data_IF_553703843518
#
_entry.id   IF_553703843518
#
_cell.length_a   1.000
_cell.length_b   1.000
_cell.length_c   1.000
_cell.angle_alpha   90.00
_cell.angle_beta   90.00
_cell.angle_gamma   90.00
#
_symmetry.space_group_name_H-M   'P 1'
#
loop_
_entity.id
_entity.type
_entity.pdbx_description
1 polymer ?
#
# COMPACT_ATOMS: atom_id res chain seq x y z
N UNK A 1 32.74 -17.43 -21.96
CA UNK A 1 32.04 -17.95 -20.77
C UNK A 1 30.88 -16.67 -21.34
N UNK A 2 29.62 -17.39 -20.83
CA UNK A 2 27.98 -16.77 -20.89
C UNK A 2 28.28 -16.06 -19.68
N UNK A 3 28.03 -14.87 -20.02
CA UNK A 3 27.61 -13.63 -18.82
C UNK A 3 26.49 -13.52 -19.31
N UNK A 4 25.56 -14.01 -18.22
CA UNK A 4 23.99 -13.92 -18.54
C UNK A 4 23.43 -12.32 -18.15
N UNK A 5 23.15 -12.16 -19.70
CA UNK A 5 22.92 -10.74 -19.96
C UNK A 5 21.48 -10.28 -19.85
N UNK A 6 21.44 -10.32 -18.17
CA UNK A 6 19.95 -9.75 -17.58
C UNK A 6 19.47 -8.81 -18.17
N UNK A 7 17.78 -8.68 -18.78
CA UNK A 7 17.16 -8.10 -18.68
C UNK A 7 16.64 -7.70 -17.35
N UNK A 8 17.06 -6.08 -17.41
CA UNK A 8 15.98 -5.36 -15.62
C UNK A 8 14.50 -5.06 -16.57
N UNK A 9 13.33 -5.17 -15.83
CA UNK A 9 12.52 -4.08 -16.20
C UNK A 9 11.87 -3.70 -14.81
N UNK A 10 11.62 -2.42 -15.47
CA UNK A 10 11.19 -1.65 -14.14
C UNK A 10 9.55 -1.23 -14.93
N UNK A 11 8.57 -1.13 -13.99
CA UNK A 11 7.38 -0.99 -14.57
C UNK A 11 7.17 0.60 -13.62
N UNK A 12 6.31 1.35 -14.12
CA UNK A 12 5.80 2.59 -13.16
C UNK A 12 4.78 1.77 -11.89
N UNK A 13 5.17 2.10 -10.69
CA UNK A 13 3.99 2.08 -9.93
C UNK A 13 4.07 -0.03 -9.80
N UNK A 14 5.06 -0.47 -10.09
CA UNK A 14 5.11 -1.67 -9.82
C UNK A 14 4.15 -2.64 -10.97
N UNK A 15 3.94 -2.13 -12.22
CA UNK A 15 2.55 -2.60 -13.02
C UNK A 15 1.23 -2.49 -12.26
N UNK A 16 0.98 -1.54 -11.16
CA UNK A 16 -0.09 -1.35 -10.47
C UNK A 16 -0.84 0.26 -11.50
N UNK A 17 -1.19 0.65 -12.12
CA UNK A 17 -2.41 1.60 -12.93
C UNK A 17 -3.66 1.51 -12.84
N UNK A 18 -4.29 2.45 -13.66
CA UNK A 18 -5.41 2.96 -13.87
C UNK A 18 -6.06 2.68 -14.88
N UNK A 19 -6.74 2.22 -15.66
CA UNK A 19 -7.48 1.56 -16.89
C UNK A 19 -7.49 2.94 -17.89
N UNK A 20 -7.83 3.26 -18.59
CA UNK A 20 -7.88 3.99 -19.59
C UNK A 20 -6.24 5.38 -19.70
N UNK A 21 -5.25 4.77 -18.71
CA UNK A 21 -4.50 5.45 -18.93
C UNK A 21 -3.10 4.74 -19.60
N UNK A 22 -2.23 5.87 -20.36
CA UNK A 22 -1.01 5.18 -20.33
C UNK A 22 0.31 4.57 -19.54
N UNK A 23 -0.05 3.29 -19.41
CA UNK A 23 1.33 2.90 -18.90
C UNK A 23 2.81 3.08 -19.37
N UNK A 24 3.72 3.13 -18.19
CA UNK A 24 5.18 2.97 -19.01
C UNK A 24 5.64 1.77 -18.53
N UNK A 25 6.25 1.41 -19.57
CA UNK A 25 7.52 -0.06 -19.16
C UNK A 25 8.79 0.32 -19.31
N UNK A 26 9.95 0.34 -18.59
CA UNK A 26 11.31 1.05 -18.97
C UNK A 26 12.12 -0.35 -19.00
N UNK A 27 13.01 -0.86 -19.90
CA UNK A 27 13.82 -1.56 -19.97
C UNK A 27 15.03 -1.33 -19.69
N UNK A 28 15.85 -2.28 -19.39
CA UNK A 28 17.22 -1.59 -19.37
C UNK A 28 17.94 -2.81 -19.16
N UNK A 29 19.35 -2.79 -19.68
CA UNK A 29 19.78 -4.12 -19.27
C UNK A 29 20.84 -3.50 -18.48
N UNK A 30 20.88 -5.11 -17.88
CA UNK A 30 22.19 -5.42 -16.27
C UNK A 30 23.48 -4.95 -16.66
N UNK A 31 23.50 -5.12 -18.15
CA UNK A 31 25.48 -5.06 -18.75
C UNK A 31 25.25 -4.13 -19.99
N UNK A 32 26.47 -3.44 -19.82
CA UNK A 32 26.62 -2.60 -20.94
C UNK A 32 26.60 -2.72 -22.15
N UNK A 33 27.84 -3.61 -21.75
CA UNK A 33 28.69 -4.07 -23.15
C UNK A 33 27.96 -4.98 -24.29
N UNK A 34 27.34 -4.16 -25.06
CA UNK A 34 26.27 -5.14 -26.57
C UNK A 34 26.66 -4.55 -28.07
N UNK A 35 26.87 -5.98 -28.30
CA UNK A 35 27.25 -5.66 -29.92
C UNK A 35 25.79 -5.57 -30.97
N UNK A 36 24.91 -5.74 -30.54
CA UNK A 36 23.46 -5.82 -31.73
C UNK A 36 22.30 -4.87 -30.65
N UNK A 37 21.72 -4.58 -31.34
CA UNK A 37 20.74 -4.47 -31.09
C UNK A 37 19.26 -5.38 -31.02
N UNK A 38 18.31 -4.88 -29.52
CA UNK A 38 17.61 -6.36 -29.22
C UNK A 38 16.01 -6.06 -29.60
N UNK A 39 15.13 -6.11 -30.46
CA UNK A 39 14.01 -5.96 -30.51
C UNK A 39 13.30 -6.80 -29.37
N UNK A 40 11.96 -5.75 -28.69
CA UNK A 40 11.46 -6.61 -27.81
C UNK A 40 10.09 -6.39 -28.76
N UNK A 41 9.60 -8.04 -28.88
CA UNK A 41 8.39 -7.90 -29.42
C UNK A 41 6.90 -8.19 -27.74
N UNK A 42 5.81 -7.18 -27.41
CA UNK A 42 4.87 -7.57 -25.94
C UNK A 42 3.73 -7.73 -26.45
N UNK A 43 3.19 -8.63 -25.92
CA UNK A 43 1.68 -8.74 -25.81
C UNK A 43 1.20 -8.22 -24.86
N UNK A 44 0.02 -7.33 -24.71
CA UNK A 44 -0.68 -7.39 -23.25
C UNK A 44 -2.59 -8.32 -23.08
N UNK A 45 -2.23 -9.36 -22.35
CA UNK A 45 -3.69 -9.73 -22.62
C UNK A 45 -4.65 -10.14 -21.40
N UNK A 46 -5.88 -9.91 -21.80
CA UNK A 46 -6.41 -10.37 -20.23
C UNK A 46 -7.43 -11.30 -21.07
N UNK A 47 -7.24 -12.29 -19.94
CA UNK A 47 -7.43 -13.90 -19.86
C UNK A 47 -6.79 -14.46 -21.52
N UNK A 48 -7.43 -15.21 -22.09
CA UNK A 48 -6.91 -15.92 -23.36
C UNK A 48 -7.16 -14.77 -24.42
N UNK A 49 -7.52 -13.16 -24.18
CA UNK A 49 -7.58 -12.03 -25.29
C UNK A 49 -6.44 -11.18 -25.17
N UNK A 50 -5.64 -10.88 -26.49
CA UNK A 50 -4.72 -10.05 -26.90
C UNK A 50 -5.65 -8.82 -26.61
N UNK A 51 -5.16 -7.40 -25.53
CA UNK A 51 -6.15 -6.29 -25.98
C UNK A 51 -5.16 -5.34 -26.76
N UNK A 52 -3.79 -5.79 -26.38
CA UNK A 52 -2.82 -4.52 -27.03
C UNK A 52 -1.41 -5.25 -26.88
N UNK A 53 -0.60 -5.08 -28.13
CA UNK A 53 0.65 -5.42 -28.79
C UNK A 53 1.80 -3.99 -29.42
N UNK A 54 2.77 -4.72 -29.06
CA UNK A 54 3.69 -3.94 -30.16
C UNK A 54 5.03 -4.40 -30.32
N UNK A 55 5.94 -3.74 -30.36
CA UNK A 55 7.21 -3.70 -30.87
C UNK A 55 8.14 -2.55 -30.77
N UNK A 56 8.91 -2.59 -30.34
CA UNK A 56 10.15 -1.69 -29.46
C UNK A 56 11.47 -2.56 -29.85
N UNK A 57 12.76 -1.44 -30.06
CA UNK A 57 13.97 -1.73 -30.36
C UNK A 57 14.54 -1.08 -29.56
N UNK A 58 15.29 -1.73 -28.78
CA UNK A 58 16.15 -2.13 -27.63
C UNK A 58 18.03 -1.34 -27.92
N UNK A 59 18.16 -0.56 -28.04
CA UNK A 59 19.59 -0.37 -29.17
C UNK A 59 20.68 -0.32 -28.31
N UNK A 60 21.73 -1.27 -28.78
CA UNK A 60 23.02 -1.41 -28.00
C UNK A 60 23.78 -0.67 -27.62
N UNK A 61 23.61 0.74 -27.60
CA UNK A 61 24.15 1.61 -26.97
C UNK A 61 23.45 2.49 -26.12
N UNK A 62 22.30 1.90 -25.88
CA UNK A 62 20.63 2.92 -24.88
C UNK A 62 21.28 2.31 -23.60
N UNK A 63 20.87 2.88 -22.31
CA UNK A 63 21.12 2.58 -21.27
C UNK A 63 19.53 2.36 -20.90
N UNK A 64 18.48 2.50 -21.50
CA UNK A 64 17.30 2.29 -21.59
C UNK A 64 16.17 2.85 -22.40
N UNK A 65 15.20 1.71 -22.93
CA UNK A 65 14.26 2.06 -23.85
C UNK A 65 12.86 1.95 -23.15
N UNK A 66 11.88 2.69 -23.05
CA UNK A 66 10.82 2.87 -22.75
C UNK A 66 9.50 2.78 -23.92
N UNK A 67 8.78 1.72 -23.23
CA UNK A 67 7.45 1.18 -23.97
C UNK A 67 6.53 1.88 -22.95
N UNK A 68 5.58 2.77 -23.92
CA UNK A 68 4.26 3.08 -23.57
C UNK A 68 3.28 2.04 -24.18
N UNK A 69 2.26 2.09 -23.48
CA UNK A 69 1.27 1.19 -23.52
C UNK A 69 -0.31 1.84 -23.10
N UNK A 70 -1.24 2.03 -23.95
CA UNK A 70 -2.49 2.66 -23.53
C UNK A 70 -3.29 1.04 -23.24
N UNK A 71 -3.67 1.04 -21.58
CA UNK A 71 -4.22 0.81 -21.04
C UNK A 71 -5.37 0.54 -21.43
N UNK A 72 -6.10 -0.54 -21.34
CA UNK A 72 -7.72 -0.67 -21.22
C UNK A 72 -8.37 -0.19 -20.22
N UNK A 73 -9.63 0.64 -20.44
CA UNK A 73 -10.54 0.96 -19.43
C UNK A 73 -11.27 -0.38 -18.47
N UNK A 74 -11.28 -0.16 -17.23
CA UNK A 74 -12.14 -1.68 -16.38
C UNK A 74 -12.69 -0.73 -15.70
N UNK A 75 -13.72 -1.51 -15.58
CA UNK A 75 -14.81 -1.19 -14.10
C UNK A 75 -14.57 -1.40 -12.94
N UNK A 76 -13.77 -2.80 -12.98
CA UNK A 76 -13.32 -3.42 -11.50
C UNK A 76 -11.82 -3.25 -11.59
N UNK A 77 -11.37 -3.73 -10.63
CA UNK A 77 -9.87 -4.35 -10.76
C UNK A 77 -9.71 -5.61 -11.52
N UNK A 78 -8.70 -5.27 -12.28
CA UNK A 78 -8.58 -6.29 -13.69
C UNK A 78 -7.44 -6.90 -13.41
N UNK A 79 -6.17 -7.87 -13.70
CA UNK A 79 -5.26 -8.99 -14.26
C UNK A 79 -5.40 -8.39 -15.11
N UNK A 80 -3.95 -7.69 -15.73
CA UNK A 80 -3.52 -8.42 -17.29
C UNK A 80 -2.47 -9.13 -17.42
N UNK A 81 -1.97 -9.87 -18.43
CA UNK A 81 -0.30 -10.54 -18.17
C UNK A 81 0.14 -9.85 -19.61
N UNK A 82 1.23 -9.07 -19.20
CA UNK A 82 2.45 -8.53 -19.78
C UNK A 82 3.26 -9.09 -20.03
N UNK A 83 3.66 -9.95 -21.55
CA UNK A 83 4.35 -11.20 -22.26
C UNK A 83 5.16 -10.09 -23.07
N UNK A 84 6.96 -10.70 -23.22
CA UNK A 84 7.81 -10.30 -23.65
C UNK A 84 8.42 -11.11 -24.85
N UNK A 85 9.30 -10.92 -25.98
CA UNK A 85 9.95 -11.53 -26.76
C UNK A 85 11.33 -10.95 -27.04
N UNK A 86 12.55 -11.43 -26.59
CA UNK A 86 13.41 -10.61 -27.13
C UNK A 86 14.22 -11.38 -28.21
N UNK A 87 14.52 -10.52 -29.21
CA UNK A 87 14.95 -11.44 -30.40
C UNK A 87 16.57 -10.38 -30.86
N UNK A 88 17.20 -11.07 -31.71
CA UNK A 88 18.60 -10.38 -31.91
C UNK A 88 18.26 -9.69 -33.76
N UNK A 89 18.23 -8.83 -33.44
CA UNK A 89 18.32 -7.71 -34.89
C UNK A 89 16.26 -7.78 -35.15
N UNK A 90 16.44 -8.18 -36.62
CA UNK A 90 15.23 -8.12 -36.99
C UNK A 90 14.26 -10.25 -36.98
N UNK A 91 15.55 -10.38 -36.28
CA UNK A 91 14.93 -12.64 -36.54
C UNK A 91 13.70 -12.59 -35.80
N UNK A 92 12.95 -12.07 -35.69
CA UNK A 92 11.25 -11.90 -34.87
C UNK A 92 10.88 -13.24 -34.74
N UNK A 93 11.44 -14.31 -35.41
CA UNK A 93 10.90 -15.90 -35.57
C UNK A 93 11.73 -16.53 -34.96
N UNK A 94 12.83 -16.22 -34.20
CA UNK A 94 13.86 -16.82 -32.90
C UNK A 94 14.29 -16.11 -32.11
N UNK A 95 12.85 -15.64 -30.83
CA UNK A 95 13.89 -15.33 -29.74
C UNK A 95 14.51 -16.12 -29.00
N UNK A 96 14.82 -15.35 -28.55
CA UNK A 96 16.57 -15.72 -27.21
C UNK A 96 16.00 -15.87 -26.11
N UNK A 97 15.19 -14.81 -25.59
CA UNK A 97 14.37 -14.61 -24.15
C UNK A 97 12.80 -14.36 -24.45
N UNK A 98 12.15 -14.69 -23.54
CA UNK A 98 11.01 -14.44 -22.58
C UNK A 98 10.75 -14.39 -21.53
N UNK A 99 9.42 -13.36 -21.04
CA UNK A 99 8.89 -13.33 -20.18
C UNK A 99 7.55 -12.88 -19.82
N UNK A 100 7.09 -13.27 -18.44
CA UNK A 100 5.87 -12.60 -18.42
C UNK A 100 5.96 -11.27 -16.80
N UNK A 101 5.04 -10.93 -16.67
CA UNK A 101 4.30 -9.89 -15.72
C UNK A 101 2.67 -9.58 -15.95
N UNK A 102 2.57 -9.50 -14.25
CA UNK A 102 1.69 -9.34 -13.96
C UNK A 102 1.01 -7.59 -14.04
N UNK A 103 -0.34 -6.96 -14.49
CA UNK A 103 -0.36 -5.81 -14.48
C UNK A 103 -1.94 -5.80 -13.76
N UNK A 104 -1.74 -5.15 -12.56
CA UNK A 104 -3.08 -5.07 -11.83
C UNK A 104 -3.29 -3.35 -12.85
N UNK A 105 -4.79 -3.87 -13.64
CA UNK A 105 -5.64 -2.36 -13.76
C UNK A 105 -6.89 -2.09 -12.58
N UNK A 106 -6.99 -0.61 -12.11
CA UNK A 106 -8.14 -0.32 -11.05
C UNK A 106 -8.45 0.42 -12.00
N UNK A 107 -10.33 0.83 -11.64
CA UNK A 107 -10.84 1.83 -12.36
C UNK A 107 -10.77 3.06 -12.13
N UNK A 108 -10.88 4.02 -12.74
CA UNK A 108 -10.62 5.99 -12.54
C UNK A 108 -11.24 5.84 -11.64
N UNK A 109 -10.91 7.31 -10.70
CA UNK A 109 -12.38 7.77 -9.91
C UNK A 109 -12.63 6.62 -8.87
N UNK A 110 -11.57 6.35 -7.76
CA UNK A 110 -11.56 5.23 -6.91
C UNK A 110 -12.36 6.44 -6.01
N UNK A 111 -12.12 7.11 -5.64
CA UNK A 111 -12.37 8.48 -4.55
C UNK A 111 -14.08 8.90 -5.09
N UNK A 112 -14.36 8.52 -6.04
CA UNK A 112 -15.95 9.18 -6.51
C UNK A 112 -17.07 9.09 -5.92
N UNK A 113 -16.87 7.84 -4.84
CA UNK A 113 -17.96 8.15 -3.94
C UNK A 113 -17.79 8.26 -2.55
N UNK A 114 -16.56 8.97 -1.90
CA UNK A 114 -16.23 9.02 -1.08
C UNK A 114 -16.77 10.31 -0.46
N UNK A 115 -17.20 11.10 -1.55
CA UNK A 115 -17.44 12.46 -1.17
C UNK A 115 -19.19 12.34 -0.70
N UNK A 116 -19.70 11.25 -1.07
CA UNK A 116 -21.12 10.89 -0.24
C UNK A 116 -21.20 10.14 0.78
N UNK A 117 -19.80 9.41 1.31
CA UNK A 117 -20.06 8.24 2.28
C UNK A 117 -19.14 9.22 3.30
N UNK A 118 -18.75 10.74 3.08
CA UNK A 118 -18.51 11.44 4.05
C UNK A 118 -19.31 12.31 4.71
N UNK A 119 -20.66 12.64 3.48
CA UNK A 119 -21.71 13.66 3.87
C UNK A 119 -21.65 14.89 4.45
N UNK A 120 -21.87 15.30 5.76
CA UNK A 120 -21.35 16.63 6.27
C UNK A 120 -19.72 16.81 6.97
N UNK A 121 -19.46 15.48 7.22
CA UNK A 121 -18.01 15.60 7.85
C UNK A 121 -17.03 16.53 7.37
N UNK A 122 -16.55 16.94 8.36
CA UNK A 122 -15.47 17.96 8.16
C UNK A 122 -13.97 17.62 7.52
N UNK A 123 -13.46 17.42 6.92
CA UNK A 123 -12.16 17.24 6.07
C UNK A 123 -11.14 17.95 6.71
N UNK A 124 -10.04 18.43 7.16
CA UNK A 124 -9.24 18.65 7.40
C UNK A 124 -7.90 18.30 6.35
N UNK A 125 -7.07 18.69 5.89
CA UNK A 125 -6.05 18.41 5.26
C UNK A 125 -5.15 19.25 5.71
N UNK A 126 -4.25 18.58 6.41
CA UNK A 126 -2.66 19.18 6.75
C UNK A 126 -1.59 18.91 5.84
N UNK A 127 -1.23 19.64 5.14
CA UNK A 127 -0.41 19.59 4.11
C UNK A 127 0.02 20.73 2.85
N UNK A 128 1.56 21.15 3.31
CA UNK A 128 2.23 22.44 3.03
C UNK A 128 2.66 21.87 1.61
N UNK A 129 3.05 21.06 1.26
CA UNK A 129 3.04 20.12 -0.21
C UNK A 129 2.80 18.95 -0.01
N UNK A 130 2.15 18.88 -1.64
CA UNK A 130 1.78 17.27 -1.78
C UNK A 130 0.39 17.67 -2.86
N UNK A 131 0.31 16.52 -3.16
CA UNK A 131 -0.48 16.18 -4.23
C UNK A 131 -2.38 15.59 -3.70
N UNK A 132 -2.39 15.62 -2.44
CA UNK A 132 -3.60 14.55 -1.72
C UNK A 132 -4.60 15.66 -1.88
N UNK A 133 -4.18 16.57 -1.71
CA UNK A 133 -5.32 18.32 -1.61
C UNK A 133 -6.02 17.75 -2.99
N UNK A 134 -5.02 17.66 -3.89
CA UNK A 134 -5.75 18.29 -5.76
C UNK A 134 -6.17 16.76 -6.07
N UNK A 135 -5.96 15.41 -5.46
CA UNK A 135 -6.40 14.41 -5.64
C UNK A 135 -8.06 14.56 -5.08
N UNK A 136 -8.01 14.54 -4.05
CA UNK A 136 -9.50 14.71 -3.13
C UNK A 136 -10.43 16.22 -3.55
N UNK A 137 -9.98 17.07 -4.03
CA UNK A 137 -10.56 17.55 -4.84
C UNK A 137 -11.24 17.76 -5.78
N UNK A 138 -10.43 16.67 -6.99
CA UNK A 138 -10.98 15.95 -7.86
C UNK A 138 -11.79 15.14 -8.01
N UNK A 139 -12.34 14.42 -6.63
CA UNK A 139 -12.64 13.78 -6.47
C UNK A 139 -14.12 14.28 -5.68
N UNK A 140 -13.97 15.68 -5.36
CA UNK A 140 -15.44 16.38 -4.99
C UNK A 140 -15.50 16.56 -3.74
N UNK A 141 -14.59 16.07 -2.69
CA UNK A 141 -14.57 15.87 -1.58
C UNK A 141 -14.28 17.32 -0.81
N UNK A 142 -14.93 17.71 0.26
CA UNK A 142 -14.94 19.60 0.89
C UNK A 142 -13.67 18.76 1.42
N UNK A 143 -12.30 19.67 1.35
CA UNK A 143 -11.49 20.01 2.21
C UNK A 143 -11.20 21.30 3.15
N UNK A 144 -10.70 21.56 4.28
CA UNK A 144 -10.31 22.84 4.74
C UNK A 144 -8.46 22.32 4.65
N UNK A 145 -7.74 22.88 3.90
CA UNK A 145 -6.43 22.64 3.65
C UNK A 145 -6.16 24.17 5.15
N UNK A 146 -5.01 23.34 5.42
CA UNK A 146 -4.27 23.92 6.87
C UNK A 146 -3.17 23.83 6.54
N UNK A 147 -1.94 25.12 6.49
CA UNK A 147 -0.68 25.42 6.20
C UNK A 147 0.36 25.17 7.53
N UNK A 148 -0.50 25.27 8.40
CA UNK A 148 0.41 25.26 10.06
C UNK A 148 0.24 24.91 11.34
N UNK A 149 0.88 24.38 12.11
CA UNK A 149 0.22 23.63 12.92
C UNK A 149 -1.04 24.43 14.23
N UNK A 150 -0.58 25.96 14.46
CA UNK A 150 -1.15 27.24 14.84
C UNK A 150 -2.83 26.90 14.53
N UNK A 151 -2.88 26.95 13.32
CA UNK A 151 -3.88 26.91 12.67
C UNK A 151 -4.98 25.47 13.39
N UNK A 152 -4.31 24.54 13.72
CA UNK A 152 -5.05 23.38 13.93
C UNK A 152 -5.57 23.46 15.20
N UNK A 153 -5.51 24.41 16.34
CA UNK A 153 -5.76 24.81 17.46
C UNK A 153 -7.33 25.46 17.46
N UNK A 154 -7.31 26.11 16.04
CA UNK A 154 -8.97 27.02 16.03
C UNK A 154 -10.07 26.25 15.20
N UNK A 155 -9.58 25.07 14.58
CA UNK A 155 -10.14 24.47 13.62
C UNK A 155 -10.88 23.37 14.13
N UNK A 156 -12.25 23.02 13.83
CA UNK A 156 -12.88 21.80 14.49
C UNK A 156 -13.65 21.25 12.90
N UNK A 157 -12.68 19.99 13.29
CA UNK A 157 -13.04 18.49 12.05
C UNK A 157 -13.64 17.49 12.83
N UNK A 158 -14.08 17.02 11.99
CA UNK A 158 -14.45 15.36 12.10
C UNK A 158 -13.18 14.60 11.54
N UNK A 159 -12.64 14.91 11.13
CA UNK A 159 -11.14 14.00 10.52
C UNK A 159 -10.07 14.63 9.96
N UNK A 160 -9.17 14.95 10.26
CA UNK A 160 -7.92 15.57 10.27
C UNK A 160 -6.99 14.12 9.46
N UNK A 161 -6.62 14.50 8.12
CA UNK A 161 -5.58 13.96 7.12
C UNK A 161 -4.07 14.75 7.52
N UNK A 162 -2.80 13.81 8.19
CA UNK A 162 -1.92 14.98 8.13
C UNK A 162 -0.97 14.28 6.34
N UNK A 163 -0.86 14.89 5.60
CA UNK A 163 0.72 14.35 4.64
C UNK A 163 1.25 13.80 5.01
N UNK A 164 1.94 13.57 3.97
CA UNK A 164 3.18 12.65 3.65
C UNK A 164 4.55 14.14 4.02
N UNK A 165 5.18 13.56 5.54
CA UNK A 165 6.49 14.60 5.75
C UNK A 165 6.44 15.57 6.26
N UNK A 166 4.93 15.97 6.54
CA UNK A 166 4.72 17.09 7.03
C UNK A 166 4.74 17.68 8.29
N UNK A 167 4.98 16.51 9.19
CA UNK A 167 5.60 16.81 10.35
C UNK A 167 6.76 17.16 10.17
N UNK A 168 7.56 18.55 10.62
CA UNK A 168 8.63 18.80 10.96
C UNK A 168 9.14 18.60 12.47
N UNK A 169 10.82 18.53 12.59
CA UNK A 169 10.86 17.76 13.93
C UNK A 169 10.97 18.58 15.67
N UNK A 170 9.86 19.56 15.61
CA UNK A 170 9.26 19.79 16.33
C UNK A 170 8.34 19.21 17.43
N UNK A 171 8.07 18.79 18.34
CA UNK A 171 8.05 17.70 19.23
C UNK A 171 6.78 18.18 19.22
N UNK A 172 6.05 19.64 19.63
CA UNK A 172 4.75 20.16 20.10
C UNK A 172 3.39 20.34 18.81
N UNK A 173 3.94 19.84 17.56
CA UNK A 173 3.38 20.23 16.47
C UNK A 173 2.35 18.88 15.98
N UNK A 174 2.21 18.36 17.62
CA UNK A 174 1.59 17.24 17.10
C UNK A 174 0.52 17.01 18.26
N UNK A 175 0.91 17.89 19.42
CA UNK A 175 -0.59 18.21 20.74
C UNK A 175 -1.89 18.10 20.28
N UNK A 176 -1.91 19.43 19.01
CA UNK A 176 -3.32 19.59 18.62
C UNK A 176 -3.84 19.02 18.46
N UNK A 177 -2.98 17.98 17.36
CA UNK A 177 -3.65 16.67 16.82
C UNK A 177 -4.32 15.69 17.69
N UNK A 178 -3.55 15.30 18.60
CA UNK A 178 -3.66 14.63 20.10
C UNK A 178 -4.79 15.38 20.52
N UNK A 179 -5.37 15.90 20.94
CA UNK A 179 -6.60 17.19 21.42
C UNK A 179 -7.99 17.00 20.58
N UNK A 180 -7.61 17.28 19.75
CA UNK A 180 -8.39 16.88 18.53
C UNK A 180 -9.00 15.54 18.28
N UNK A 181 -8.39 14.20 18.73
CA UNK A 181 -8.65 13.20 18.59
C UNK A 181 -9.11 12.51 19.78
N UNK A 182 -8.36 13.34 21.11
CA UNK A 182 -9.28 13.45 22.71
C UNK A 182 -11.19 13.65 22.26
N UNK A 183 -10.99 15.04 21.79
CA UNK A 183 -12.20 15.03 21.55
C UNK A 183 -13.34 14.77 20.65
N UNK A 184 -12.63 14.07 19.74
CA UNK A 184 -14.29 12.78 19.19
C UNK A 184 -13.54 13.25 17.47
N UNK A 185 -12.25 13.52 17.34
CA UNK A 185 -11.57 13.47 15.77
C UNK A 185 -11.27 12.19 15.00
N UNK A 186 -11.39 11.89 13.96
CA UNK A 186 -10.64 10.90 13.56
C UNK A 186 -9.36 11.67 12.71
N UNK A 187 -7.89 11.02 13.79
CA UNK A 187 -6.84 11.92 12.75
C UNK A 187 -5.91 10.72 12.07
N UNK A 188 -5.60 10.67 10.73
CA UNK A 188 -4.76 9.85 10.35
C UNK A 188 -3.62 11.05 9.97
N UNK A 189 -2.03 9.92 10.24
CA UNK A 189 -0.98 10.77 10.06
C UNK A 189 -0.18 9.64 9.04
N UNK A 190 -0.10 10.06 7.76
CA UNK A 190 0.32 9.19 6.33
C UNK A 190 2.10 9.44 6.89
N UNK A 191 2.90 8.48 5.60
CA UNK A 191 4.01 8.63 6.15
C UNK A 191 5.25 9.85 6.76
N UNK A 192 5.64 9.84 7.79
CA UNK A 192 6.60 10.62 8.22
C UNK A 192 8.18 10.45 8.28
N UNK A 193 9.29 10.43 7.78
CA UNK A 193 10.19 10.13 7.82
C UNK A 193 11.41 10.99 8.99
N UNK A 194 10.95 12.35 8.83
CA UNK A 194 11.70 13.83 9.26
C UNK A 194 11.45 13.59 11.11
N UNK A 195 11.12 12.65 11.57
CA UNK A 195 10.46 13.22 13.31
C UNK A 195 10.95 11.64 13.96
N UNK A 196 11.68 11.97 15.01
CA UNK A 196 12.43 11.10 15.85
C UNK A 196 10.98 10.17 16.15
N UNK A 197 9.81 10.93 16.79
CA UNK A 197 8.66 10.63 17.68
C UNK A 197 7.21 11.13 16.63
N UNK A 198 6.41 10.03 16.92
CA UNK A 198 4.87 9.93 16.31
C UNK A 198 3.83 9.71 17.59
N UNK A 199 2.86 10.96 17.68
CA UNK A 199 2.03 10.54 18.82
C UNK A 199 2.91 10.06 20.12
N UNK A 200 4.34 10.03 20.30
CA UNK A 200 4.80 10.15 21.77
C UNK A 200 5.45 8.91 21.49
N UNK A 201 5.65 8.15 20.16
CA UNK A 201 5.93 6.98 19.88
C UNK A 201 7.51 6.83 19.33
N UNK A 202 8.91 6.40 19.46
CA UNK A 202 9.84 6.54 18.85
C UNK A 202 9.44 5.81 17.13
N UNK A 203 10.26 6.35 16.41
CA UNK A 203 10.42 6.26 15.21
C UNK A 203 11.93 5.88 14.82
N UNK A 204 12.28 4.45 14.46
CA UNK A 204 13.72 4.13 14.06
C UNK A 204 13.74 3.58 12.31
N UNK A 205 14.83 4.12 11.95
CA UNK A 205 14.69 3.80 10.52
C UNK A 205 15.90 2.70 10.82
N UNK A 206 14.74 1.48 9.84
CA UNK A 206 14.84 0.26 9.80
C UNK A 206 14.79 -0.37 8.57
N UNK A 207 16.22 -1.31 7.68
CA UNK A 207 16.14 -1.98 6.63
C UNK A 207 14.73 -2.98 6.44
N UNK A 208 14.20 -2.61 5.16
CA UNK A 208 13.18 -3.61 4.85
C UNK A 208 12.74 -5.11 5.10
N UNK A 209 11.85 -5.49 6.02
CA UNK A 209 12.37 -6.85 5.62
C UNK A 209 11.32 -7.46 4.63
N UNK A 210 11.55 -8.60 4.28
CA UNK A 210 11.20 -9.41 3.90
C UNK A 210 10.04 -9.71 3.34
N UNK A 211 9.08 -9.73 4.62
CA UNK A 211 7.64 -9.82 5.06
C UNK A 211 7.35 -9.10 5.99
N UNK A 212 5.78 -8.69 6.08
CA UNK A 212 4.84 -7.93 7.36
C UNK A 212 4.43 -9.70 7.87
N UNK A 213 3.92 -9.45 8.51
CA UNK A 213 2.62 -9.53 9.53
C UNK A 213 1.40 -8.56 9.17
N UNK A 214 0.31 -9.21 8.63
CA UNK A 214 -0.66 -8.19 8.27
C UNK A 214 -1.73 -9.20 8.94
N UNK A 215 -2.61 -7.73 9.53
CA UNK A 215 -4.24 -8.43 10.12
C UNK A 215 -4.88 -7.80 8.71
N UNK A 216 -5.22 -8.99 7.66
CA UNK A 216 -5.61 -8.64 6.56
C UNK A 216 -6.97 -8.76 6.50
N UNK A 217 -7.72 -8.87 7.39
CA UNK A 217 -8.89 -8.45 7.52
C UNK A 217 -9.50 -7.65 8.08
N UNK A 218 -8.28 -6.67 8.48
CA UNK A 218 -8.91 -4.87 8.87
C UNK A 218 -9.46 -4.07 7.13
N UNK A 219 -10.55 -3.75 8.05
CA UNK A 219 -11.10 -2.43 6.83
C UNK A 219 -10.05 -1.38 6.50
N UNK A 220 -9.02 -1.30 6.86
CA UNK A 220 -8.06 -0.59 5.68
C UNK A 220 -7.17 -1.35 5.06
N UNK A 221 -7.59 -2.82 4.92
CA UNK A 221 -6.73 -3.25 4.19
C UNK A 221 -8.28 -4.09 2.65
N UNK A 222 -9.32 -3.38 2.71
CA UNK A 222 -10.26 -4.18 2.10
C UNK A 222 -9.72 -3.71 0.71
N UNK A 223 -9.89 -5.09 0.24
CA UNK A 223 -9.69 -4.76 -1.88
C UNK A 223 -8.42 -5.46 -1.84
N UNK A 224 -7.44 -5.28 -0.51
CA UNK A 224 -5.99 -5.81 -1.45
C UNK A 224 -5.56 -7.32 -1.02
N UNK A 225 -5.32 -7.21 -1.53
CA UNK A 225 -4.17 -8.99 -1.80
C UNK A 225 -2.93 -8.85 -1.07
N UNK A 226 -2.31 -10.02 -0.12
CA UNK A 226 -1.34 -9.61 0.59
C UNK A 226 -0.01 -9.30 -0.21
N UNK A 227 -0.16 -9.81 -1.89
CA UNK A 227 1.19 -9.21 -3.37
C UNK A 227 1.27 -7.79 -3.55
N UNK A 228 -0.07 -7.07 -2.86
CA UNK A 228 -0.34 -5.66 -3.23
C UNK A 228 0.54 -4.63 -2.15
N UNK A 229 -0.01 -5.49 -1.05
CA UNK A 229 0.43 -4.64 0.49
C UNK A 229 2.14 -5.14 0.70
N UNK A 230 2.26 -6.48 0.20
CA UNK A 230 4.16 -6.28 -0.16
C UNK A 230 5.06 -5.76 -1.53
N UNK A 231 4.36 -5.43 -2.38
CA UNK A 231 4.76 -4.70 -3.42
C UNK A 231 5.10 -3.06 -2.82
N UNK A 232 4.27 -2.84 -2.12
CA UNK A 232 5.31 -1.21 -1.12
C UNK A 232 6.00 -1.46 -0.61
N UNK A 233 6.52 -2.30 0.02
CA UNK A 233 8.02 -2.68 0.55
C UNK A 233 8.96 -2.96 -0.65
N UNK A 234 8.99 -3.16 -1.84
CA UNK A 234 9.75 -3.92 -2.91
C UNK A 234 10.50 -2.49 -3.68
N UNK A 235 9.67 -1.56 -3.44
CA UNK A 235 10.06 -0.21 -4.34
C UNK A 235 10.05 0.51 -3.87
N UNK A 236 10.84 0.53 -2.58
CA UNK A 236 11.32 1.98 -1.69
C UNK A 236 12.81 1.90 -1.78
N UNK A 237 13.50 2.96 -0.56
CA UNK A 237 14.67 3.18 -0.62
C UNK A 237 15.89 2.57 0.29
N UNK A 238 15.10 0.93 0.71
CA UNK A 238 15.62 -0.17 1.49
C UNK A 238 15.14 0.08 2.98
N UNK A 239 14.76 1.59 2.80
CA UNK A 239 14.70 1.30 4.32
C UNK A 239 13.08 2.13 4.78
N UNK A 240 12.72 1.88 5.53
CA UNK A 240 11.44 2.52 6.48
C UNK A 240 11.36 2.90 7.76
N UNK A 241 10.56 3.74 8.49
CA UNK A 241 10.11 4.22 9.70
C UNK A 241 9.22 3.73 10.32
N UNK A 242 9.26 2.50 10.93
CA UNK A 242 8.39 1.93 11.51
C UNK A 242 7.60 2.65 13.10
N UNK A 243 6.92 2.88 13.42
CA UNK A 243 6.63 2.89 15.12
C UNK A 243 7.12 1.70 15.90
N UNK A 244 7.70 1.92 16.95
CA UNK A 244 8.09 1.43 18.26
C UNK A 244 7.01 1.85 19.33
N UNK A 245 6.10 0.30 19.58
CA UNK A 245 5.30 0.60 20.04
C UNK A 245 5.46 -0.16 21.50
N UNK A 246 5.20 0.10 22.91
CA UNK A 246 5.56 -0.73 23.80
C UNK A 246 4.98 -2.42 23.66
N UNK A 247 4.98 -3.18 23.85
CA UNK A 247 4.60 -4.53 24.19
C UNK A 247 2.68 -4.97 24.43
N UNK A 248 2.40 -4.13 25.24
CA UNK A 248 1.12 -3.92 25.88
C UNK A 248 0.55 -2.13 25.73
N UNK A 249 0.97 -1.84 24.67
CA UNK A 249 0.39 -0.70 24.28
C UNK A 249 -1.44 -0.82 23.82
N UNK A 250 -2.14 -0.12 23.95
CA UNK A 250 -3.27 -0.24 23.84
C UNK A 250 -3.48 0.33 22.06
N UNK A 251 -3.05 -0.58 21.05
CA UNK A 251 -3.02 -0.21 19.71
C UNK A 251 -3.46 -1.80 19.28
N UNK A 252 -4.34 -1.38 18.06
CA UNK A 252 -4.27 -2.63 17.12
C UNK A 252 -3.59 -2.36 15.93
N UNK A 253 -2.72 -3.33 16.21
CA UNK A 253 -1.54 -3.98 14.96
C UNK A 253 -1.99 -4.04 13.78
N UNK A 254 -1.50 -3.47 12.50
CA UNK A 254 -2.26 -3.71 11.67
C UNK A 254 -1.46 -4.80 10.39
N UNK A 255 -0.25 -4.14 10.23
CA UNK A 255 0.98 -4.45 10.01
C UNK A 255 2.33 -4.53 10.72
N UNK A 256 2.49 -5.19 11.10
CA UNK A 256 3.59 -5.78 12.13
C UNK A 256 4.80 -6.15 11.39
N UNK A 257 6.27 -5.70 11.73
CA UNK A 257 7.12 -6.60 11.54
C UNK A 257 7.81 -7.72 12.28
N UNK A 258 8.35 -8.76 11.72
CA UNK A 258 8.46 -10.10 12.10
C UNK A 258 9.32 -10.35 13.43
N UNK A 259 9.11 -11.12 13.84
CA UNK A 259 10.24 -11.08 15.92
C UNK A 259 11.35 -11.60 15.09
N UNK A 260 12.48 -10.90 15.36
CA UNK A 260 14.24 -11.47 14.83
C UNK A 260 14.46 -12.36 15.85
N UNK A 261 14.04 -12.46 16.68
CA UNK A 261 14.69 -13.54 18.05
C UNK A 261 13.27 -14.27 18.48
N UNK A 262 12.89 -15.89 18.47
CA UNK A 262 12.15 -16.38 19.23
C UNK A 262 12.47 -16.25 20.95
N UNK A 263 11.40 -15.59 21.71
CA UNK A 263 11.87 -14.95 23.11
C UNK A 263 10.62 -14.72 24.11
N UNK A 264 10.91 -14.99 25.35
CA UNK A 264 9.75 -14.92 25.96
C UNK A 264 9.68 -13.25 26.13
N UNK A 265 7.83 -12.95 26.15
CA UNK A 265 7.48 -11.48 26.53
C UNK A 265 8.13 -10.93 27.48
N UNK A 266 8.14 -9.48 27.37
CA UNK A 266 7.47 -8.94 26.22
C UNK A 266 8.31 -7.83 26.25
N UNK A 267 8.35 -8.02 24.33
CA UNK A 267 9.71 -6.72 23.74
C UNK A 267 8.61 -5.91 22.87
N UNK A 268 8.92 -4.82 22.67
CA UNK A 268 8.79 -4.09 21.84
C UNK A 268 8.02 -4.36 20.63
N UNK A 269 6.97 -3.38 19.84
CA UNK A 269 6.04 -3.97 18.78
C UNK A 269 7.25 -3.00 17.58
N UNK A 270 7.62 -3.35 16.26
CA UNK A 270 7.62 -2.33 14.92
C UNK A 270 6.45 -2.65 14.21
N UNK A 271 5.81 -1.57 13.62
CA UNK A 271 4.37 -1.60 13.00
C UNK A 271 4.67 -0.15 12.03
N UNK A 272 3.92 -0.47 10.95
CA UNK A 272 3.72 0.62 9.58
C UNK A 272 2.59 0.89 9.75
N UNK A 273 1.70 0.28 10.15
CA UNK A 273 -0.01 0.28 10.29
C UNK A 273 -0.63 0.18 11.46
N UNK A 274 -1.54 1.20 11.69
CA UNK A 274 -2.10 0.71 13.44
C UNK A 274 -2.85 1.16 13.64
N UNK A 275 -3.94 1.33 14.34
CA UNK A 275 -4.86 2.08 14.94
C UNK A 275 -5.05 2.36 16.63
N UNK A 276 -5.56 3.36 16.90
CA UNK A 276 -6.15 3.11 18.23
C UNK A 276 -7.16 4.33 18.84
N UNK A 277 -8.03 3.79 19.75
CA UNK A 277 -8.92 5.02 19.77
C UNK A 277 -8.33 5.80 21.04
N UNK A 278 -8.95 7.32 21.31
CA UNK A 278 -8.55 8.10 22.09
C UNK A 278 -9.21 8.92 22.44
N UNK A 279 -9.27 9.32 24.08
CA UNK A 279 -10.62 9.75 24.12
C UNK A 279 -12.00 9.16 23.27
N UNK A 280 -12.65 9.92 22.95
CA UNK A 280 -14.16 9.70 21.71
C UNK A 280 -13.67 9.90 21.11
N UNK A 281 -12.09 9.81 19.93
CA UNK A 281 -12.02 9.80 18.40
C UNK A 281 -11.18 8.70 18.66
N UNK A 282 -10.51 8.95 17.67
CA UNK A 282 -9.10 7.46 16.77
C UNK A 282 -8.24 8.35 16.38
N UNK A 283 -6.83 7.70 16.49
CA UNK A 283 -5.69 7.65 15.57
C UNK A 283 -5.21 6.36 14.68
N UNK A 284 -4.94 7.15 13.25
CA UNK A 284 -4.23 5.77 13.07
C UNK A 284 -2.94 6.58 12.01
N UNK A 285 -1.95 5.61 12.23
CA UNK A 285 -0.49 5.86 12.03
C UNK A 285 -0.72 4.77 10.75
N UNK A 286 -0.16 5.52 9.85
CA UNK A 286 0.28 4.75 8.24
C UNK A 286 1.55 5.06 7.89
N UNK A 287 2.50 4.46 7.93
CA UNK A 287 3.77 4.96 7.83
C UNK A 287 4.34 3.58 6.14
N UNK A 288 3.18 3.52 6.01
CA UNK A 288 3.46 2.35 4.29
C UNK A 288 4.08 3.15 3.24
N UNK A 289 4.95 2.92 2.77
CA UNK A 289 5.91 4.00 1.73
C UNK A 289 4.38 3.65 0.58
N UNK A 290 3.60 4.66 0.85
CA UNK A 290 2.36 4.85 -0.59
C UNK A 290 2.59 5.34 -1.15
N UNK A 291 3.02 4.75 -2.73
CA UNK A 291 3.02 5.82 -4.22
C UNK A 291 2.61 7.25 -4.47
N UNK A 292 2.71 7.77 -5.13
CA UNK A 292 1.95 9.03 -5.59
C UNK A 292 0.40 9.01 -5.98
N UNK A 293 -0.33 9.75 -5.09
CA UNK A 293 -1.73 9.80 -4.93
C UNK A 293 -2.55 10.25 -6.45
N UNK A 294 -2.04 10.51 -7.44
CA UNK A 294 -2.37 10.71 -8.73
C UNK A 294 -2.03 9.34 -9.57
N UNK A 295 -1.28 8.97 -9.59
CA UNK A 295 -1.04 7.95 -10.38
C UNK A 295 -0.64 6.48 -9.70
N UNK A 296 -0.35 6.18 -8.50
CA UNK A 296 -0.84 5.18 -7.83
C UNK A 296 -2.07 4.68 -7.26
N UNK A 297 -2.81 3.60 -8.14
CA UNK A 297 -4.18 3.13 -7.48
C UNK A 297 -4.25 2.59 -6.78
N UNK A 298 -3.54 2.10 -5.91
CA UNK A 298 -3.27 1.17 -4.58
C UNK A 298 -2.94 2.44 -3.44
N UNK A 299 -2.79 3.72 -3.69
CA UNK A 299 -2.11 4.72 -2.49
C UNK A 299 -4.08 5.30 -2.76
N UNK A 300 -4.57 5.40 -3.60
CA UNK A 300 -6.12 5.43 -3.66
C UNK A 300 -7.11 4.88 -3.01
N UNK A 301 -6.87 3.37 -3.05
CA UNK A 301 -7.39 2.31 -2.87
C UNK A 301 -7.19 2.41 -1.46
N UNK A 302 -6.00 2.55 -1.14
CA UNK A 302 -5.42 2.95 0.41
C UNK A 302 -6.73 4.36 0.84
N UNK A 303 -6.61 5.17 0.64
CA UNK A 303 -7.09 6.63 0.87
C UNK A 303 -9.03 6.43 1.03
N UNK A 304 -9.73 5.30 0.36
CA UNK A 304 -10.76 5.24 -0.02
C UNK A 304 -10.84 4.49 1.36
N UNK A 305 -10.37 3.80 1.68
CA UNK A 305 -10.80 2.61 2.49
C UNK A 305 -10.82 3.40 4.20
N UNK A 306 -9.26 4.24 3.98
CA UNK A 306 -8.50 4.89 5.38
C UNK A 306 -10.57 5.79 5.53
N UNK A 307 -11.16 7.16 4.11
CA UNK A 307 -12.00 7.86 4.62
C UNK A 307 -13.17 6.68 5.27
N UNK A 308 -13.42 5.67 4.48
CA UNK A 308 -14.94 5.01 5.24
C UNK A 308 -14.60 4.78 6.80
N UNK A 309 -13.32 4.00 7.22
CA UNK A 309 -13.15 3.37 8.57
C UNK A 309 -12.75 4.61 9.36
N UNK A 310 -12.60 5.87 8.71
CA UNK A 310 -12.36 6.99 9.92
C UNK A 310 -13.51 7.57 9.79
N UNK A 311 -14.64 7.72 9.23
CA UNK A 311 -16.06 7.87 9.48
C UNK A 311 -17.00 7.01 10.39
N UNK A 312 -16.19 5.01 10.33
CA UNK A 312 -16.84 4.69 11.05
C UNK A 312 -16.92 5.26 12.49
N UNK A 313 -17.81 4.25 13.49
CA UNK A 313 -17.89 3.97 14.59
C UNK A 313 -16.43 4.00 15.68
N UNK A 314 -15.71 4.53 16.09
CA UNK A 314 -14.76 4.18 17.05
C UNK A 314 -14.90 2.94 18.20
N UNK A 315 -14.34 2.23 17.72
CA UNK A 315 -14.11 0.96 18.72
C UNK A 315 -13.11 0.98 19.64
N UNK A 316 -13.10 0.83 20.63
CA UNK A 316 -12.39 0.30 22.13
C UNK A 316 -10.65 0.00 21.46
N UNK A 317 -9.80 -0.05 22.08
CA UNK A 317 -8.80 -0.96 21.52
C UNK A 317 -7.95 -1.24 22.93
N UNK A 318 -8.67 -2.34 23.56
CA UNK A 318 -7.78 -2.89 24.90
C UNK A 318 -6.62 -2.87 25.01
N UNK A 319 -5.76 -3.04 25.40
CA UNK A 319 -3.81 -3.47 25.85
C UNK A 319 -3.80 -4.77 25.48
N UNK A 320 -3.13 -5.81 24.31
CA UNK A 320 -2.94 -6.88 24.25
C UNK A 320 -3.40 -7.77 25.29
N UNK A 321 -3.02 -7.68 26.52
CA UNK A 321 -2.99 -8.57 27.81
C UNK A 321 -5.03 -8.41 28.41
N UNK A 322 -5.21 -7.78 27.66
CA UNK A 322 -7.37 -7.37 28.25
C UNK A 322 -8.07 -7.89 26.87
N UNK A 323 -6.95 -8.48 25.52
CA UNK A 323 -8.05 -8.83 24.47
C UNK A 323 -8.57 -10.19 24.74
N UNK A 324 -10.01 -10.34 24.94
CA UNK A 324 -10.46 -11.30 24.85
C UNK A 324 -10.34 -11.79 23.83
N UNK A 325 -9.26 -13.15 23.60
CA UNK A 325 -8.70 -14.16 22.61
C UNK A 325 -10.40 -15.00 22.53
N UNK A 326 -10.99 -15.34 21.62
CA UNK A 326 -11.87 -16.08 21.92
C UNK A 326 -11.39 -17.25 21.26
N UNK A 327 -12.03 -17.87 22.65
CA UNK A 327 -11.56 -19.46 22.91
C UNK A 327 -11.38 -20.38 21.67
N UNK A 328 -11.03 -21.15 20.45
CA UNK A 328 -10.80 -21.86 19.66
C UNK A 328 -11.61 -22.66 19.97
N UNK A 329 -12.58 -22.80 18.80
CA UNK A 329 -14.06 -23.78 19.17
C UNK A 329 -13.25 -24.83 19.76
N UNK A 330 -14.28 -25.62 21.07
CA UNK A 330 -14.31 -26.65 21.16
C UNK A 330 -13.90 -27.90 20.37
N UNK A 331 -13.31 -28.80 20.07
CA UNK A 331 -12.92 -29.03 19.02
C UNK A 331 -14.50 -30.24 19.29
N UNK A 332 -15.13 -30.27 18.36
CA UNK A 332 -16.33 -30.87 18.20
C UNK A 332 -15.67 -32.64 18.35
N UNK A 333 -16.06 -33.03 19.32
CA UNK A 333 -15.77 -34.85 19.57
C UNK A 333 -16.49 -35.33 18.53
N UNK A 334 -15.46 -35.68 17.92
CA UNK A 334 -16.39 -36.68 16.45
C UNK A 334 -17.47 -37.74 16.88
N UNK A 335 -18.54 -37.65 16.37
CA UNK A 335 -19.31 -38.27 16.81
C UNK A 335 -18.51 -40.07 16.79
N UNK A 336 -18.92 -40.93 17.99
CA UNK A 336 -18.07 -41.94 18.05
C UNK A 336 -19.57 -43.06 17.22
N UNK A 337 -18.83 -43.33 16.35
CA UNK A 337 -19.60 -44.44 15.69
C UNK A 337 -19.07 -45.50 16.19
N UNK A 338 -20.17 -45.90 17.39
CA UNK A 338 -19.97 -47.49 17.82
C UNK A 338 -20.83 -48.53 16.97
N UNK A 339 -19.87 -49.50 16.52
CA UNK A 339 -19.93 -50.18 15.27
C UNK A 339 -20.50 -51.68 16.21
N UNK A 340 -21.76 -52.00 16.01
CA UNK A 340 -22.04 -53.33 16.69
C UNK A 340 -21.38 -54.48 16.04
N UNK A 341 -21.51 -55.09 17.41
CA UNK A 341 -20.37 -56.67 16.95
C UNK A 341 -21.02 -57.32 16.44
N UNK A 342 -20.51 -57.51 15.03
CA UNK A 342 -21.48 -58.30 13.98
C UNK A 342 -21.40 -57.94 12.43
N UNK A 343 -21.56 -56.21 12.52
CA UNK A 343 -21.29 -55.65 11.11
C UNK A 343 -19.67 -56.49 10.32
N UNK A 344 -20.12 -56.57 9.39
CA UNK A 344 -19.13 -57.46 8.10
C UNK A 344 -18.86 -56.06 7.48
N UNK A 345 -18.12 -55.86 6.78
CA UNK A 345 -16.90 -54.94 6.00
C UNK A 345 -17.69 -54.42 4.29
#
# INVERSE_FOLDING_TARGET
MNTANGLIILMLNQGYWFGGETGSIALSWATADRAIDVVVTWDLSLGPTSVAGGRAVLPADSDTTRISIMLPEVRTRTQCRWRYRLSAGDSANQPFAFGEHMIHLFPRGLLNESAKLLGNKRVVLWEEQGTLGAVLKEAGIPVGIVASDAALQFIRADMILVGQEQLKSHPFAQEPLMAQARQGSSVMFFQQSHVPELAGYAMNRRAVPDELKWHADHPLLRGFTPADVDSWLRGGSGHLWPLRLPADEPVLVIAQWPRETPGQEPEPIETLLATKSVGAGRVVFCQLPLGSWESDPRSQLMLVNALDYLVGPVAPTPPPSQRHIPLPPTPQTAPSITVPPGARP
#
